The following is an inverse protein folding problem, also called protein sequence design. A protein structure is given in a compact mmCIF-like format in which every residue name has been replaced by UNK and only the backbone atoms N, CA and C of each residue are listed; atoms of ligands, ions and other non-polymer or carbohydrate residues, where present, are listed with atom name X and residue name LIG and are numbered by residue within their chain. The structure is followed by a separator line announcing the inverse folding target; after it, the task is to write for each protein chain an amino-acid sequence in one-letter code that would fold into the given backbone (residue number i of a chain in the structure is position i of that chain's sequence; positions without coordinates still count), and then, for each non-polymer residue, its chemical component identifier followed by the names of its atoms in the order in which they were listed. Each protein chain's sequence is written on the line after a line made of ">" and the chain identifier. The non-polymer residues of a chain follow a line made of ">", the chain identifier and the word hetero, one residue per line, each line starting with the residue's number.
data_IF_788857919162
#
_entry.id   IF_788857919162
#
_cell.length_a   1.000
_cell.length_b   1.000
_cell.length_c   1.000
_cell.angle_alpha   90.00
_cell.angle_beta   90.00
_cell.angle_gamma   90.00
#
_symmetry.space_group_name_H-M   'P 1'
#
loop_
_entity.id
_entity.type
_entity.pdbx_description
1 polymer ?
#
# COMPACT_ATOMS: atom_id res chain seq x y z
N UNK A 1 -0.05 -16.73 -6.48
CA UNK A 1 -0.25 -17.52 -5.08
C UNK A 1 -1.53 -16.96 -4.42
N UNK A 2 -2.49 -17.88 -4.26
CA UNK A 2 -3.39 -17.53 -3.68
C UNK A 2 -3.84 -18.00 -1.99
N UNK A 3 -4.61 -18.25 -1.43
CA UNK A 3 -5.32 -18.32 -0.13
C UNK A 3 -4.00 -19.94 0.46
N UNK A 4 -3.78 -20.61 -0.49
CA UNK A 4 -2.84 -21.79 -0.42
C UNK A 4 -1.68 -21.93 -1.75
N UNK A 5 -0.43 -21.79 -1.16
CA UNK A 5 0.35 -22.26 -2.24
C UNK A 5 1.02 -23.45 -2.17
N UNK A 6 1.51 -23.84 -3.05
CA UNK A 6 2.72 -25.21 -2.95
C UNK A 6 4.17 -24.78 -3.16
N UNK A 7 4.78 -25.28 -1.88
CA UNK A 7 6.23 -25.02 -2.36
C UNK A 7 7.44 -25.82 -1.88
N UNK A 8 7.86 -26.36 -2.90
CA UNK A 8 8.48 -27.83 -2.80
C UNK A 8 7.65 -29.00 -2.59
N UNK A 9 6.83 -29.07 -3.21
CA UNK A 9 5.87 -30.01 -2.71
C UNK A 9 4.75 -29.84 -1.53
N UNK A 10 5.31 -28.91 -0.38
CA UNK A 10 4.50 -28.85 0.62
C UNK A 10 3.11 -27.94 0.74
N UNK A 11 1.94 -27.77 0.85
CA UNK A 11 1.10 -27.19 1.21
C UNK A 11 0.87 -26.33 2.40
N UNK A 12 1.21 -24.74 2.31
CA UNK A 12 0.72 -24.08 3.00
C UNK A 12 -0.24 -22.99 3.05
N UNK A 13 -0.69 -22.27 3.98
CA UNK A 13 -1.68 -21.40 4.08
C UNK A 13 -1.08 -20.26 4.05
N UNK A 14 -0.96 -19.33 2.84
CA UNK A 14 -0.69 -18.25 2.53
C UNK A 14 -1.00 -16.69 3.41
N UNK A 15 -0.35 -16.62 4.50
CA UNK A 15 -0.19 -15.60 5.35
C UNK A 15 0.50 -14.39 5.31
N UNK A 16 1.23 -14.49 3.85
CA UNK A 16 1.79 -13.39 3.65
C UNK A 16 1.84 -12.89 2.38
N UNK A 17 0.76 -12.93 1.99
CA UNK A 17 0.53 -12.01 0.50
C UNK A 17 -0.17 -10.76 0.61
N UNK A 18 0.02 -9.52 -0.06
CA UNK A 18 -0.95 -8.56 0.08
C UNK A 18 -1.89 -8.55 -1.02
N UNK A 19 -2.38 -9.99 -1.76
CA UNK A 19 -3.71 -9.93 -2.72
C UNK A 19 -4.79 -10.15 -1.70
N UNK A 20 -5.17 -8.69 -1.11
CA UNK A 20 -6.31 -8.19 0.16
C UNK A 20 -7.29 -9.24 -0.25
N UNK A 21 -7.81 -8.77 -1.70
CA UNK A 21 -9.23 -9.19 -2.12
C UNK A 21 -9.47 -10.23 -3.09
N UNK A 22 -8.38 -11.34 -3.05
CA UNK A 22 -8.11 -12.41 -3.79
C UNK A 22 -8.01 -12.14 -5.45
N UNK A 23 -7.60 -11.04 -6.20
CA UNK A 23 -7.84 -11.18 -7.40
C UNK A 23 -6.86 -11.91 -8.00
N UNK A 24 -5.86 -11.85 -7.79
CA UNK A 24 -4.56 -12.93 -8.73
C UNK A 24 -4.83 -13.86 -9.69
N UNK A 25 -6.05 -14.80 -8.76
CA UNK A 25 -6.47 -16.12 -9.60
C UNK A 25 -7.91 -15.74 -10.12
N UNK A 26 -8.53 -14.78 -10.07
CA UNK A 26 -9.46 -14.43 -10.35
C UNK A 26 -10.17 -14.51 -11.66
N UNK A 27 -11.22 -15.14 -12.61
CA UNK A 27 -11.40 -15.36 -13.46
C UNK A 27 -11.61 -14.52 -15.09
N UNK A 28 -12.22 -13.18 -14.47
CA UNK A 28 -12.50 -11.97 -15.12
C UNK A 28 -11.28 -11.42 -15.31
N UNK A 29 -10.32 -11.67 -14.25
CA UNK A 29 -9.54 -10.29 -14.21
C UNK A 29 -7.94 -10.86 -15.34
N UNK A 30 -8.06 -12.34 -15.33
CA UNK A 30 -7.42 -13.25 -15.70
C UNK A 30 -7.69 -13.14 -17.51
N UNK A 31 -8.97 -13.11 -17.83
CA UNK A 31 -9.62 -12.89 -19.25
C UNK A 31 -9.30 -11.73 -19.43
N UNK A 32 -9.30 -10.61 -19.28
CA UNK A 32 -8.77 -9.05 -19.69
C UNK A 32 -7.27 -9.00 -19.88
N UNK A 33 -6.22 -9.76 -19.13
CA UNK A 33 -5.31 -9.45 -19.14
C UNK A 33 -5.11 -10.28 -20.69
N UNK A 34 -5.24 -11.86 -20.78
CA UNK A 34 -5.59 -12.28 -22.09
C UNK A 34 -6.10 -11.61 -23.73
N UNK A 35 -7.35 -11.20 -23.17
CA UNK A 35 -7.89 -10.42 -23.87
C UNK A 35 -6.81 -9.03 -24.42
N UNK A 36 -6.38 -8.63 -23.34
CA UNK A 36 -5.18 -7.46 -23.73
C UNK A 36 -4.11 -7.84 -24.58
N UNK A 37 -3.44 -9.23 -24.04
CA UNK A 37 -2.30 -9.43 -24.85
C UNK A 37 -2.58 -9.78 -26.25
N UNK A 38 -3.42 -10.07 -26.35
CA UNK A 38 -4.48 -10.74 -28.31
C UNK A 38 -4.60 -9.23 -28.71
N UNK A 39 -5.03 -8.10 -28.12
CA UNK A 39 -5.18 -7.14 -29.09
C UNK A 39 -4.18 -6.17 -29.04
N UNK A 40 -2.95 -5.68 -28.01
CA UNK A 40 -2.41 -4.99 -27.98
C UNK A 40 -0.90 -5.63 -28.17
N UNK A 41 -0.71 -6.87 -27.69
CA UNK A 41 0.77 -7.36 -27.44
C UNK A 41 1.06 -7.39 -25.93
N UNK A 42 2.32 -7.75 -25.62
CA UNK A 42 3.05 -7.94 -24.21
C UNK A 42 3.16 -6.54 -23.77
N UNK A 43 3.75 -5.70 -24.64
CA UNK A 43 4.23 -4.70 -23.74
C UNK A 43 4.17 -3.22 -24.78
N UNK A 44 4.87 -1.71 -24.52
CA UNK A 44 4.50 -0.71 -25.58
C UNK A 44 6.17 -0.71 -25.94
N UNK A 45 7.04 -0.78 -25.28
CA UNK A 45 8.06 -0.63 -25.93
C UNK A 45 8.88 0.68 -25.54
N UNK A 46 8.44 1.66 -24.69
CA UNK A 46 8.85 2.94 -24.67
C UNK A 46 7.83 3.42 -23.46
N UNK A 47 7.91 4.79 -23.07
CA UNK A 47 7.65 5.45 -22.02
C UNK A 47 5.95 6.13 -22.72
N UNK A 48 5.61 6.78 -21.86
CA UNK A 48 4.61 7.42 -22.04
C UNK A 48 4.54 8.53 -22.82
N UNK A 49 5.98 9.35 -22.59
CA UNK A 49 5.72 10.40 -23.84
C UNK A 49 5.96 9.98 -25.44
N UNK A 50 6.65 9.09 -25.58
CA UNK A 50 6.72 8.83 -26.62
C UNK A 50 5.71 7.55 -27.53
N UNK A 51 5.97 6.51 -27.29
CA UNK A 51 4.47 5.43 -27.91
C UNK A 51 4.31 4.43 -26.63
N UNK A 52 4.17 5.05 -25.45
CA UNK A 52 4.19 3.60 -24.48
C UNK A 52 2.71 4.14 -23.90
N UNK A 53 2.08 4.87 -24.94
CA UNK A 53 0.45 5.96 -23.97
C UNK A 53 -0.86 5.02 -24.93
N UNK A 54 -1.15 4.34 -25.01
CA UNK A 54 -2.26 3.64 -25.77
C UNK A 54 -3.98 4.09 -24.82
N UNK A 55 -4.66 3.64 -25.51
CA UNK A 55 -6.45 3.93 -25.24
C UNK A 55 -6.32 3.11 -24.04
N UNK A 56 -6.42 2.02 -23.51
CA UNK A 56 -6.46 1.31 -22.23
C UNK A 56 -5.24 2.64 -21.12
N UNK A 57 -4.79 2.91 -21.52
CA UNK A 57 -3.83 3.34 -20.54
C UNK A 57 -4.88 5.25 -20.09
N UNK A 58 -5.05 5.79 -20.88
CA UNK A 58 -6.07 6.95 -20.74
C UNK A 58 -6.89 6.58 -20.39
N UNK A 59 -7.76 5.66 -20.58
CA UNK A 59 -9.56 4.71 -19.99
C UNK A 59 -8.90 4.43 -18.35
N UNK A 60 -8.00 3.92 -18.09
CA UNK A 60 -7.78 4.03 -16.77
C UNK A 60 -7.31 5.18 -15.95
N UNK A 61 -6.81 5.80 -16.11
CA UNK A 61 -6.57 7.14 -15.66
C UNK A 61 -7.56 7.54 -15.30
N UNK A 62 -9.02 8.07 -16.31
CA UNK A 62 -10.14 8.51 -16.53
C UNK A 62 -10.85 7.90 -15.22
N UNK A 63 -10.84 6.29 -15.29
CA UNK A 63 -11.79 5.69 -14.52
C UNK A 63 -11.32 5.62 -12.97
N UNK A 64 -9.85 5.81 -12.69
CA UNK A 64 -9.01 5.83 -11.41
C UNK A 64 -9.73 7.11 -10.86
N UNK A 65 -9.39 8.26 -11.44
CA UNK A 65 -9.73 9.78 -10.93
C UNK A 65 -11.03 10.05 -10.64
N UNK A 66 -12.18 9.27 -11.88
CA UNK A 66 -13.03 9.36 -10.84
C UNK A 66 -13.68 8.38 -9.48
N UNK A 67 -12.99 7.23 -10.15
CA UNK A 67 -13.23 6.32 -8.62
C UNK A 67 -12.69 7.22 -7.11
N UNK A 68 -11.46 8.11 -6.99
CA UNK A 68 -11.12 9.09 -6.28
C UNK A 68 -11.55 9.90 -6.05
N UNK A 69 -12.81 10.66 -6.92
CA UNK A 69 -13.18 11.57 -7.14
C UNK A 69 -12.10 12.82 -6.76
N UNK A 70 -11.55 12.76 -7.94
CA UNK A 70 -10.29 13.68 -8.19
C UNK A 70 -10.53 14.26 -9.69
N UNK A 71 -9.86 15.08 -10.23
CA UNK A 71 -9.94 15.73 -11.42
C UNK A 71 -9.25 15.32 -12.60
N UNK A 72 -7.92 14.35 -12.20
CA UNK A 72 -7.26 13.64 -13.01
C UNK A 72 -6.50 12.74 -12.17
N UNK A 73 -5.42 11.49 -13.38
CA UNK A 73 -4.67 10.80 -12.94
C UNK A 73 -3.63 10.84 -13.64
N UNK A 74 -2.47 9.76 -13.20
CA UNK A 74 -1.48 9.57 -14.05
C UNK A 74 -0.92 8.25 -13.34
N UNK A 75 -0.84 7.45 -14.32
CA UNK A 75 -0.40 6.11 -14.03
C UNK A 75 1.46 5.74 -14.24
N UNK A 76 1.97 4.97 -13.78
CA UNK A 76 3.71 4.67 -13.31
C UNK A 76 3.64 3.37 -13.23
N UNK A 77 5.14 2.86 -13.86
CA UNK A 77 4.85 1.52 -13.91
C UNK A 77 5.20 0.77 -12.45
N UNK A 78 5.73 1.58 -11.87
CA UNK A 78 5.33 0.93 -9.93
C UNK A 78 5.00 1.74 -8.89
N UNK A 79 4.39 1.26 -8.02
CA UNK A 79 4.35 2.27 -7.38
C UNK A 79 5.38 2.91 -6.51
N UNK A 80 6.84 2.64 -6.33
CA UNK A 80 8.03 2.79 -6.03
C UNK A 80 8.22 3.95 -6.83
N UNK A 81 8.00 4.18 -8.42
CA UNK A 81 8.21 4.96 -9.28
C UNK A 81 7.35 6.01 -9.13
N UNK A 82 6.58 5.85 -9.29
CA UNK A 82 5.21 6.92 -8.53
C UNK A 82 5.95 8.15 -7.27
N UNK A 83 6.03 7.64 -5.98
CA UNK A 83 7.16 8.31 -5.11
C UNK A 83 7.78 8.98 -5.35
N UNK A 84 8.78 8.52 -6.23
CA UNK A 84 10.01 8.46 -6.40
C UNK A 84 9.48 9.84 -7.66
N UNK A 85 8.74 9.98 -8.56
CA UNK A 85 8.22 10.56 -9.58
C UNK A 85 7.13 12.36 -8.95
N UNK A 86 6.36 11.98 -7.99
CA UNK A 86 5.65 12.56 -7.78
C UNK A 86 6.57 13.81 -6.66
N UNK A 87 7.17 12.99 -5.50
CA UNK A 87 7.83 13.65 -4.57
C UNK A 87 8.87 14.73 -5.23
N UNK A 88 9.70 14.26 -5.85
CA UNK A 88 11.15 14.64 -6.32
C UNK A 88 10.84 15.74 -7.49
N UNK A 89 9.61 15.78 -8.04
CA UNK A 89 9.04 16.41 -9.21
C UNK A 89 8.35 18.23 -8.26
N UNK A 90 7.47 17.66 -6.98
CA UNK A 90 6.63 18.48 -6.20
C UNK A 90 7.52 19.14 -5.73
N UNK A 91 8.49 18.86 -4.99
CA UNK A 91 9.43 19.44 -3.34
C UNK A 91 10.91 19.85 -4.09
N UNK A 92 10.47 21.45 -4.48
CA UNK A 92 11.59 21.91 -5.50
C UNK A 92 13.00 22.48 -4.56
N UNK A 93 13.47 23.21 -4.85
CA UNK A 93 14.87 23.94 -3.81
C UNK A 93 14.05 24.99 -2.86
N UNK A 94 14.03 25.32 -1.78
CA UNK A 94 13.18 25.65 -1.09
C UNK A 94 12.10 25.55 0.00
N UNK A 95 11.20 24.20 -1.05
CA UNK A 95 10.53 23.62 -0.30
C UNK A 95 10.54 22.44 0.89
N UNK A 96 10.01 21.86 1.38
CA UNK A 96 9.66 20.80 2.79
C UNK A 96 8.95 19.65 2.20
N UNK A 97 9.46 18.62 2.08
CA UNK A 97 8.81 17.13 2.67
C UNK A 97 8.24 16.71 4.23
N UNK A 98 7.44 16.47 4.55
CA UNK A 98 7.20 16.69 6.14
C UNK A 98 6.55 14.82 6.07
N UNK A 99 7.46 14.08 6.74
CA UNK A 99 6.97 12.46 6.04
C UNK A 99 6.84 11.91 8.06
N UNK A 100 6.38 10.68 8.10
CA UNK A 100 6.15 9.69 9.25
C UNK A 100 7.41 9.37 9.14
N UNK A 101 8.11 8.62 10.54
CA UNK A 101 9.25 8.42 10.41
C UNK A 101 8.89 6.92 9.96
N UNK A 102 7.38 6.22 9.93
CA UNK A 102 7.67 4.90 9.33
C UNK A 102 7.19 4.80 8.00
N UNK A 103 6.97 5.96 7.06
CA UNK A 103 6.67 5.79 6.04
C UNK A 103 8.02 4.78 5.04
N UNK A 104 6.77 4.39 3.95
CA UNK A 104 7.98 3.61 3.09
C UNK A 104 8.33 4.21 2.77
N UNK A 105 9.86 3.25 2.08
CA UNK A 105 10.96 3.67 1.76
C UNK A 105 11.31 4.26 0.08
N UNK A 106 10.19 3.95 -0.76
CA UNK A 106 10.00 4.71 -1.86
C UNK A 106 9.74 6.24 -1.43
N UNK A 107 8.67 6.55 -0.49
CA UNK A 107 8.80 7.86 0.07
C UNK A 107 10.08 8.78 -0.05
N UNK A 108 10.76 8.09 1.08
CA UNK A 108 12.10 8.51 2.03
C UNK A 108 13.24 8.62 0.58
N UNK A 109 12.85 7.97 -0.18
CA UNK A 109 14.11 7.69 -1.31
C UNK A 109 13.65 9.03 -2.45
N UNK A 110 12.49 9.05 -2.75
CA UNK A 110 11.61 10.13 -3.29
C UNK A 110 11.86 11.60 -2.94
N UNK A 111 12.12 11.57 -1.49
CA UNK A 111 12.11 13.09 -0.85
C UNK A 111 14.04 13.34 -1.18
N UNK A 112 14.95 12.20 -0.71
CA UNK A 112 16.38 12.23 -0.98
C UNK A 112 16.67 12.47 -2.67
N UNK A 113 15.81 12.10 -4.08
CA UNK A 113 15.90 12.59 -4.93
C UNK A 113 15.11 13.79 -5.16
N UNK A 114 15.15 14.71 -4.10
CA UNK A 114 14.14 15.95 -4.55
C UNK A 114 14.87 16.88 -4.44
N UNK A 115 15.15 18.45 -4.78
CA UNK A 115 15.92 19.00 -4.70
C UNK A 115 15.40 20.08 -3.24
N UNK A 116 14.42 19.97 -2.35
CA UNK A 116 14.19 20.47 -1.33
C UNK A 116 14.62 19.31 -0.01
N UNK A 117 13.89 19.87 0.71
CA UNK A 117 14.43 19.56 2.50
C UNK A 117 13.50 18.29 2.82
N UNK A 118 14.12 17.29 3.83
CA UNK A 118 12.97 16.19 4.40
C UNK A 118 13.34 16.60 6.07
N UNK A 119 11.79 16.79 6.30
CA UNK A 119 11.64 16.56 7.43
C UNK A 119 11.01 15.84 8.21
N UNK A 120 11.20 14.41 9.33
CA UNK A 120 10.47 13.56 9.73
C UNK A 120 9.91 13.97 10.92
N UNK A 121 8.42 13.62 11.40
CA UNK A 121 8.17 13.12 12.38
C UNK A 121 8.01 12.01 13.12
N UNK A 122 7.61 11.83 14.41
CA UNK A 122 7.70 11.05 15.21
C UNK A 122 6.35 10.10 14.37
N UNK A 123 6.65 8.59 14.34
CA UNK A 123 5.34 7.56 14.05
C UNK A 123 3.85 8.61 14.50
N UNK A 124 3.02 8.61 13.69
CA UNK A 124 1.52 8.85 13.77
C UNK A 124 1.42 9.56 15.23
N UNK A 125 2.36 10.82 15.29
CA UNK A 125 2.02 11.41 16.37
C UNK A 125 2.06 13.16 15.81
N UNK A 126 0.43 13.45 16.01
CA UNK A 126 0.14 14.57 16.08
C UNK A 126 0.70 15.72 16.45
N UNK A 127 1.56 15.58 17.76
CA UNK A 127 1.74 16.93 18.37
C UNK A 127 3.38 17.01 18.01
N UNK A 128 3.79 16.39 17.48
CA UNK A 128 5.40 15.84 16.92
C UNK A 128 5.15 16.79 15.39
N UNK A 129 4.16 16.40 14.90
CA UNK A 129 3.75 16.95 13.23
C UNK A 129 3.66 18.26 13.61
N UNK A 130 2.91 18.94 14.63
CA UNK A 130 2.60 20.07 14.74
C UNK A 130 3.91 21.31 15.38
N UNK A 131 4.84 20.53 16.50
CA UNK A 131 6.29 21.20 16.25
C UNK A 131 7.11 21.41 15.07
N UNK A 132 6.75 20.06 14.31
CA UNK A 132 7.37 19.92 12.62
C UNK A 132 7.09 21.40 12.05
N UNK A 133 5.88 21.34 11.71
CA UNK A 133 5.18 22.62 10.82
C UNK A 133 5.70 23.89 11.18
N UNK A 134 5.23 23.75 12.83
CA UNK A 134 5.69 25.35 13.46
C UNK A 134 6.83 25.85 13.15
N UNK A 135 7.85 24.86 13.19
CA UNK A 135 9.14 25.17 13.33
C UNK A 135 9.77 25.71 11.56
N UNK A 136 8.74 25.36 10.65
CA UNK A 136 9.44 25.49 9.37
C UNK A 136 9.16 27.17 9.11
N UNK A 137 9.86 28.11 8.15
CA UNK A 137 9.69 29.28 7.47
C UNK A 137 7.95 29.22 6.93
N UNK A 138 7.18 30.40 6.77
CA UNK A 138 5.83 30.60 6.52
C UNK A 138 5.85 30.57 4.85
N UNK A 139 6.82 31.02 4.34
CA UNK A 139 7.30 31.19 2.81
C UNK A 139 7.73 29.77 1.88
N UNK A 140 8.05 29.66 3.26
CA UNK A 140 8.95 28.00 2.15
C UNK A 140 7.48 26.83 2.48
N UNK A 141 7.02 26.28 0.29
CA UNK A 141 6.43 25.53 0.25
C UNK A 141 6.33 23.76 1.01
N UNK A 142 5.32 23.56 1.49
CA UNK A 142 5.62 22.37 2.58
C UNK A 142 4.41 20.99 1.85
N UNK A 143 4.84 19.79 1.72
CA UNK A 143 4.17 19.08 1.32
C UNK A 143 4.16 17.61 2.42
N UNK A 144 3.22 17.49 3.14
CA UNK A 144 3.09 16.83 4.10
C UNK A 144 3.11 15.05 2.70
N UNK A 145 3.82 13.91 3.07
CA UNK A 145 2.97 12.87 2.67
C UNK A 145 3.25 11.87 4.09
N UNK A 146 2.30 11.23 3.69
CA UNK A 146 2.08 9.96 4.85
C UNK A 146 2.10 8.88 4.29
N UNK A 147 1.64 7.41 4.62
CA UNK A 147 1.10 6.29 4.39
C UNK A 147 0.06 5.87 5.24
N UNK A 148 -1.09 6.08 4.61
CA UNK A 148 -2.25 5.66 5.27
C UNK A 148 -2.56 4.21 5.69
N UNK A 149 -1.87 3.45 5.57
CA UNK A 149 -1.84 2.12 6.65
C UNK A 149 -0.07 1.44 6.43
N UNK A 150 0.32 2.06 7.71
CA UNK A 150 1.93 1.38 7.61
C UNK A 150 1.90 0.05 7.81
N UNK A 151 2.70 -0.43 6.75
CA UNK A 151 3.10 -1.82 6.22
C UNK A 151 3.14 -2.80 7.34
N UNK A 152 4.10 -2.34 8.03
CA UNK A 152 4.97 -3.42 9.25
C UNK A 152 3.87 -3.08 10.53
N UNK A 153 3.27 -2.40 10.50
CA UNK A 153 2.54 -2.16 12.25
C UNK A 153 1.16 -2.23 11.76
N UNK A 154 0.64 -2.28 10.85
CA UNK A 154 -0.61 -2.68 10.29
C UNK A 154 -1.78 -1.30 11.19
N UNK A 155 -1.48 -0.23 11.30
CA UNK A 155 -2.37 0.79 12.03
C UNK A 155 -2.34 1.66 10.77
N UNK A 156 -3.57 2.67 11.22
CA UNK A 156 -3.88 3.88 10.15
C UNK A 156 -3.74 5.00 10.65
N UNK A 157 -3.25 6.13 9.65
CA UNK A 157 -2.77 7.60 10.04
C UNK A 157 -3.92 7.74 10.60
N UNK A 158 -4.17 8.88 11.15
CA UNK A 158 -5.04 10.50 11.93
C UNK A 158 -4.86 11.30 10.91
N UNK A 159 -5.45 10.80 9.37
CA UNK A 159 -5.73 11.70 8.57
C UNK A 159 -6.47 12.91 8.70
N UNK A 160 -7.37 12.83 9.58
CA UNK A 160 -8.27 14.21 10.01
C UNK A 160 -7.35 15.16 10.84
N UNK A 161 -6.32 14.74 11.68
CA UNK A 161 -5.88 15.66 12.43
C UNK A 161 -4.59 15.88 11.33
N UNK A 162 -3.88 15.11 10.50
CA UNK A 162 -2.65 15.98 9.25
C UNK A 162 -3.81 16.43 8.80
N UNK A 163 -4.55 16.82 8.22
CA UNK A 163 -5.57 17.57 7.29
C UNK A 163 -5.59 19.34 8.38
N UNK A 164 -6.33 18.65 9.42
CA UNK A 164 -6.33 19.83 10.04
C UNK A 164 -5.29 20.78 10.30
N UNK A 165 -3.91 20.06 10.52
CA UNK A 165 -2.68 20.93 10.66
C UNK A 165 -2.15 21.24 9.40
N UNK A 166 -2.57 20.27 8.26
CA UNK A 166 -1.95 21.07 7.11
C UNK A 166 -2.72 22.12 7.00
N UNK A 167 -3.68 22.46 6.92
CA UNK A 167 -4.72 23.95 6.93
C UNK A 167 -4.52 24.98 7.55
N UNK A 168 -3.64 24.64 8.69
CA UNK A 168 -3.25 25.41 10.04
C UNK A 168 -2.11 26.26 9.74
N UNK A 169 -1.60 25.60 8.78
CA UNK A 169 0.31 25.36 8.57
C UNK A 169 0.48 25.90 7.04
N UNK A 170 -0.42 25.83 6.59
CA UNK A 170 -0.31 26.22 4.76
C UNK A 170 0.39 25.33 4.25
N UNK A 171 0.03 23.69 4.38
CA UNK A 171 0.93 22.31 3.71
C UNK A 171 -0.08 21.52 2.67
N UNK A 172 0.19 21.47 2.15
CA UNK A 172 0.02 19.97 0.97
C UNK A 172 -0.20 18.71 1.64
N UNK A 173 -1.29 17.92 1.00
CA UNK A 173 -1.18 16.56 1.89
C UNK A 173 -1.19 15.93 0.36
N UNK A 174 -0.24 14.78 0.51
CA UNK A 174 -0.05 14.00 0.08
C UNK A 174 -0.03 12.38 0.17
N UNK A 175 -1.37 11.52 0.57
CA UNK A 175 -1.48 10.37 0.71
C UNK A 175 -1.10 9.01 0.25
N UNK A 176 -0.11 8.04 0.66
CA UNK A 176 -0.13 6.82 -0.29
C UNK A 176 -1.01 5.95 0.51
N UNK A 177 -1.91 5.02 -0.11
CA UNK A 177 -3.05 4.64 -0.11
C UNK A 177 -2.74 3.20 -0.34
N UNK A 178 -1.43 2.79 -0.87
CA UNK A 178 -0.82 1.84 -1.38
C UNK A 178 -1.42 0.53 -0.42
N UNK A 179 -1.45 0.41 0.48
CA UNK A 179 -2.52 -0.27 1.79
C UNK A 179 -3.80 -0.11 1.82
N UNK A 180 -4.34 0.57 1.43
CA UNK A 180 -6.08 1.48 1.67
C UNK A 180 -6.84 0.85 0.34
N UNK A 181 -5.97 1.23 -0.54
CA UNK A 181 -7.32 1.68 -1.26
C UNK A 181 -7.45 -0.67 -2.07
N UNK A 182 -8.67 -0.74 -2.30
CA UNK A 182 -9.76 -1.51 -1.95
C UNK A 182 -9.75 -1.99 -0.51
N UNK A 183 -9.09 -1.70 0.37
CA UNK A 183 -9.36 -1.84 1.69
C UNK A 183 -10.20 -1.37 2.54
N UNK A 184 -9.62 0.12 2.89
CA UNK A 184 -10.58 1.30 3.33
C UNK A 184 -11.66 1.79 2.09
N UNK A 185 -12.55 2.57 3.19
CA UNK A 185 -13.62 3.03 2.66
C UNK A 185 -15.30 2.60 2.00
N UNK A 186 -16.25 3.26 1.95
CA UNK A 186 -17.51 2.04 2.08
C UNK A 186 -17.07 1.61 0.15
N UNK A 187 -16.36 2.25 -0.62
CA UNK A 187 -16.52 1.72 -2.04
C UNK A 187 -14.92 1.63 -2.05
N UNK A 188 -13.81 1.59 -1.31
CA UNK A 188 -12.78 0.51 -1.21
C UNK A 188 -11.85 1.86 -1.98
N UNK A 189 -12.15 2.78 -1.64
CA UNK A 189 -11.38 4.39 -2.26
C UNK A 189 -10.46 4.62 -1.76
N UNK A 190 -9.93 3.89 -0.55
CA UNK A 190 -8.63 4.33 0.45
C UNK A 190 -9.37 5.36 1.70
N UNK A 191 -8.58 5.55 2.06
CA UNK A 191 -8.34 6.61 3.66
C UNK A 191 -9.03 7.69 3.04
N UNK A 192 -8.79 8.53 2.34
CA UNK A 192 -9.48 9.52 2.14
C UNK A 192 -10.99 9.72 1.67
N UNK A 193 -11.49 8.43 1.56
CA UNK A 193 -13.19 8.11 1.45
C UNK A 193 -13.75 7.67 2.75
N UNK A 194 -12.45 6.88 3.28
CA UNK A 194 -12.98 6.61 4.98
C UNK A 194 -13.42 7.39 5.87
N UNK A 195 -12.81 8.50 5.67
CA UNK A 195 -12.25 9.83 6.76
C UNK A 195 -13.49 11.11 5.99
N UNK A 196 -14.02 10.70 5.18
CA UNK A 196 -14.72 11.36 4.21
C UNK A 196 -14.28 13.21 3.78
N UNK A 197 -12.25 12.67 3.62
CA UNK A 197 -12.02 13.97 3.03
C UNK A 197 -11.46 13.90 1.89
N UNK A 198 -12.11 13.31 0.74
CA UNK A 198 -11.63 12.93 -0.46
C UNK A 198 -11.28 14.52 -1.48
N UNK A 199 -11.81 15.82 -0.89
CA UNK A 199 -11.47 16.76 -1.39
C UNK A 199 -10.36 17.49 -0.54
N UNK A 200 -10.01 17.08 1.11
CA UNK A 200 -8.74 17.99 1.48
C UNK A 200 -7.47 17.01 1.13
N UNK A 201 -7.81 15.92 1.31
CA UNK A 201 -6.64 15.41 0.80
C UNK A 201 -5.96 16.02 -0.78
N UNK A 202 -4.78 16.74 -0.92
CA UNK A 202 -4.26 17.20 -2.16
C UNK A 202 -4.10 16.25 -3.31
N UNK A 203 -3.50 14.97 -3.03
CA UNK A 203 -2.76 13.50 -3.85
C UNK A 203 -3.17 12.85 -3.74
N UNK A 204 -3.41 11.72 -3.83
CA UNK A 204 -3.32 10.60 -3.59
C UNK A 204 -2.93 9.27 -4.50
N UNK A 205 -2.04 9.18 -4.12
CA UNK A 205 -1.15 7.55 -4.94
C UNK A 205 -1.62 6.70 -3.84
N UNK A 206 -1.46 5.32 -5.15
CA UNK A 206 -1.85 4.53 -4.76
C UNK A 206 -0.90 2.95 -5.80
N UNK A 207 -1.14 1.85 -5.53
CA UNK A 207 -0.34 0.61 -6.18
C UNK A 207 -1.34 0.04 -6.86
N UNK A 208 -1.05 -0.69 -7.63
CA UNK A 208 -1.60 -1.98 -8.58
C UNK A 208 -1.02 -3.24 -7.95
N UNK A 209 0.40 -3.35 -7.36
CA UNK A 209 0.95 -4.70 -6.78
C UNK A 209 0.17 -5.39 -5.60
N UNK A 210 -0.84 -4.89 -5.07
CA UNK A 210 -1.72 -5.22 -3.73
C UNK A 210 -3.28 -5.56 -4.32
N UNK A 211 -4.12 -4.95 -3.78
CA UNK A 211 -5.80 -5.38 -4.31
C UNK A 211 -5.75 -5.24 -5.39
N UNK A 212 -5.54 -4.60 -6.34
CA UNK A 212 -5.65 -4.89 -7.96
C UNK A 212 -4.40 -5.94 -8.59
N UNK A 213 -4.35 -6.44 -7.55
CA UNK A 213 -3.13 -8.07 -8.21
C UNK A 213 -2.76 -8.02 -9.60
N UNK A 214 -1.55 -6.86 -9.89
CA UNK A 214 -1.00 -6.48 -10.82
C UNK A 214 0.28 -5.52 -10.19
N UNK A 215 1.44 -5.17 -11.64
CA UNK A 215 2.10 -4.24 -11.12
C UNK A 215 1.76 -3.06 -11.87
N UNK A 216 2.32 -1.87 -10.99
CA UNK A 216 2.25 -0.32 -11.71
C UNK A 216 1.49 0.48 -10.13
N UNK A 217 1.55 1.51 -10.18
CA UNK A 217 0.88 2.66 -9.48
C UNK A 217 0.01 4.12 -9.96
N UNK A 218 -0.22 4.83 -9.66
CA UNK A 218 -0.79 5.71 -9.63
C UNK A 218 -0.99 6.96 -8.92
N UNK A 219 -1.00 8.70 -9.53
CA UNK A 219 -1.08 9.55 -8.82
C UNK A 219 -1.96 10.00 -8.69
N UNK A 220 -3.63 10.46 -8.32
CA UNK A 220 -4.56 11.39 -8.49
C UNK A 220 -4.83 12.84 -7.85
N UNK A 221 -5.56 13.72 -8.46
CA UNK A 221 -5.59 15.28 -7.48
C UNK A 221 -5.68 16.25 -8.68
N UNK A 222 -5.29 17.16 -8.76
CA UNK A 222 -5.69 18.42 -9.15
C UNK A 222 -5.41 18.60 -10.75
N UNK A 223 -5.98 18.83 -11.99
CA UNK A 223 -5.52 18.12 -13.23
C UNK A 223 -4.23 19.17 -13.78
N UNK A 224 -4.13 20.28 -12.53
CA UNK A 224 -2.76 21.27 -13.32
C UNK A 224 -1.42 20.62 -12.43
N UNK A 225 -1.69 20.15 -11.25
CA UNK A 225 -0.72 19.44 -10.41
C UNK A 225 -0.38 18.17 -11.38
N UNK A 226 -1.45 17.51 -11.61
CA UNK A 226 -1.22 15.98 -12.57
C UNK A 226 -0.62 16.31 -13.95
N UNK A 227 -0.77 17.22 -14.73
CA UNK A 227 -0.21 17.31 -15.63
C UNK A 227 1.28 18.34 -15.53
N UNK A 228 1.79 18.81 -14.68
CA UNK A 228 2.96 19.26 -13.97
C UNK A 228 3.52 18.15 -13.69
N UNK A 229 3.04 16.98 -12.80
CA UNK A 229 4.15 15.70 -12.65
C UNK A 229 4.05 15.20 -14.13
N UNK A 230 3.36 14.67 -14.81
CA UNK A 230 3.45 14.32 -16.14
C UNK A 230 4.68 14.66 -17.02
N UNK A 231 4.88 16.06 -16.76
CA UNK A 231 5.77 16.71 -17.67
C UNK A 231 7.35 17.17 -16.77
N UNK A 232 7.12 16.70 -15.86
CA UNK A 232 8.49 17.02 -14.16
C UNK A 232 9.06 15.61 -13.80
N UNK A 233 8.31 14.28 -14.01
CA UNK A 233 8.25 13.22 -13.55
C UNK A 233 9.45 12.18 -14.17
N UNK A 234 10.66 11.96 -14.00
CA UNK A 234 11.83 11.87 -14.30
C UNK A 234 11.38 9.81 -14.70
N UNK A 235 10.86 9.63 -13.23
CA UNK A 235 10.68 7.93 -13.16
C UNK A 235 9.38 7.76 -14.36
N UNK A 236 8.45 8.86 -14.71
CA UNK A 236 7.63 8.35 -15.60
C UNK A 236 8.09 8.29 -16.96
N UNK A 237 9.23 10.29 -17.17
CA UNK A 237 9.54 10.04 -18.51
C UNK A 237 10.33 8.96 -19.14
N UNK A 238 11.13 8.54 -18.11
CA UNK A 238 12.27 7.59 -18.43
C UNK A 238 12.41 6.37 -18.09
N UNK A 239 11.11 5.74 -18.20
CA UNK A 239 10.95 4.79 -18.05
C UNK A 239 9.66 3.93 -19.09
N UNK A 240 9.89 2.61 -19.37
CA UNK A 240 8.79 2.20 -19.87
C UNK A 240 7.37 2.58 -19.34
N UNK A 241 6.31 2.04 -19.94
CA UNK A 241 5.27 2.10 -19.82
C UNK A 241 4.68 0.85 -18.91
N UNK A 242 3.75 1.14 -18.22
CA UNK A 242 3.27 -0.51 -17.60
C UNK A 242 2.37 -0.94 -19.21
N UNK A 243 2.70 -2.42 -19.07
CA UNK A 243 2.42 -3.11 -20.42
C UNK A 243 0.82 -3.64 -20.04
N UNK A 244 0.14 -3.52 -21.38
CA UNK A 244 -1.37 -3.64 -22.30
C UNK A 244 -2.15 -4.93 -20.83
N UNK A 245 -1.31 -5.73 -20.80
CA UNK A 245 -2.36 -7.04 -19.84
C UNK A 245 -2.12 -6.79 -18.45
N UNK A 246 -1.20 -5.58 -18.00
CA UNK A 246 -1.86 -5.22 -16.62
C UNK A 246 -2.43 -4.03 -16.71
N UNK A 247 -2.58 -3.39 -17.55
CA UNK A 247 -3.85 -2.26 -17.30
C UNK A 247 -4.82 -2.53 -17.31
N UNK A 248 -5.30 -3.44 -18.65
CA UNK A 248 -6.46 -4.54 -18.76
C UNK A 248 -6.55 -5.21 -17.41
N UNK A 249 -5.39 -5.96 -16.47
CA UNK A 249 -5.78 -6.34 -15.18
C UNK A 249 -6.56 -5.28 -13.84
N UNK A 250 -5.79 -4.18 -14.26
CA UNK A 250 -6.23 -2.57 -13.06
C UNK A 250 -7.66 -2.79 -13.12
N UNK A 251 -7.98 -2.26 -14.92
CA UNK A 251 -9.83 -2.21 -15.27
C UNK A 251 -10.90 -3.05 -14.87
N UNK A 252 -10.12 -4.41 -14.77
CA UNK A 252 -11.13 -5.68 -14.68
C UNK A 252 -11.23 -5.86 -12.84
N UNK A 253 -9.85 -5.85 -11.92
CA UNK A 253 -9.87 -4.85 -10.87
C UNK A 253 -10.52 -4.22 -10.38
N UNK A 254 -10.54 -3.07 -10.74
CA UNK A 254 -11.70 -1.78 -10.58
C UNK A 254 -13.21 -1.65 -10.27
N UNK A 255 -13.40 -2.24 -11.14
CA UNK A 255 -14.54 -3.34 -11.84
C UNK A 255 -14.97 -3.92 -10.82
N UNK A 256 -14.56 -4.83 -10.62
CA UNK A 256 -14.66 -6.06 -9.13
C UNK A 256 -14.99 -5.21 -7.91
N UNK A 257 -13.63 -4.17 -7.51
CA UNK A 257 -13.69 -3.22 -6.02
C UNK A 257 -15.32 -2.98 -6.06
N UNK A 258 -15.12 -2.09 -7.07
CA UNK A 258 -16.52 -1.45 -7.48
C UNK A 258 -18.11 -1.97 -7.12
N UNK A 259 -18.19 -3.54 -7.59
CA UNK A 259 -19.36 -4.01 -7.76
C UNK A 259 -19.21 -5.72 -6.70
N UNK A 260 -18.68 -5.39 -6.25
CA UNK A 260 -18.64 -7.26 -5.65
C UNK A 260 -18.07 -6.19 -3.37
N UNK A 261 -18.77 -5.47 -3.29
CA UNK A 261 -18.40 -5.29 -1.82
C UNK A 261 -18.07 -6.23 -0.72
N UNK A 262 -18.83 -7.24 -0.79
CA UNK A 262 -18.87 -8.41 -0.34
C UNK A 262 -17.51 -8.95 0.33
N UNK A 263 -16.69 -9.15 -0.63
CA UNK A 263 -14.96 -9.34 -0.63
C UNK A 263 -14.70 -8.85 0.30
N UNK A 264 -14.61 -7.22 0.57
CA UNK A 264 -13.80 -6.07 1.51
C UNK A 264 -14.75 -6.57 2.47
N UNK A 265 -15.93 -6.56 2.85
CA UNK A 265 -16.43 -7.04 4.43
C UNK A 265 -16.22 -8.60 4.56
N UNK A 266 -15.76 -9.60 3.70
CA UNK A 266 -14.92 -10.75 4.09
C UNK A 266 -13.47 -10.77 4.42
N UNK A 267 -12.75 -9.67 3.51
CA UNK A 267 -11.58 -9.51 4.24
C UNK A 267 -11.23 -8.81 5.59
N UNK A 268 -12.33 -8.13 5.84
CA UNK A 268 -12.05 -7.35 7.43
C UNK A 268 -12.68 -8.74 8.75
N UNK A 269 -13.49 -9.07 8.36
CA UNK A 269 -14.29 -10.11 9.20
C UNK A 269 -12.85 -11.09 9.26
N UNK A 270 -12.11 -11.77 8.44
CA UNK A 270 -10.89 -12.20 8.41
C UNK A 270 -10.06 -12.08 9.22
N UNK A 271 -9.77 -10.42 8.83
CA UNK A 271 -8.38 -9.56 9.64
C UNK A 271 -9.03 -9.78 11.05
N UNK A 272 -10.33 -9.00 11.47
CA UNK A 272 -10.49 -8.90 12.93
C UNK A 272 -10.42 -10.41 13.43
N UNK A 273 -11.60 -11.51 12.62
CA UNK A 273 -11.19 -12.57 13.81
C UNK A 273 -9.31 -13.20 14.01
N UNK A 274 -9.01 -13.40 13.16
CA UNK A 274 -7.15 -13.35 13.08
C UNK A 274 -6.39 -12.46 13.97
N UNK A 275 -6.85 -10.92 14.38
CA UNK A 275 -6.62 -9.90 15.19
C UNK A 275 -6.71 -10.46 16.44
N UNK A 276 -7.87 -10.66 16.84
CA UNK A 276 -8.88 -11.49 17.76
C UNK A 276 -7.87 -12.66 18.45
N UNK A 277 -8.30 -13.73 17.43
CA UNK A 277 -7.39 -14.91 18.19
C UNK A 277 -5.86 -14.58 18.55
N UNK A 278 -5.13 -13.66 17.62
CA UNK A 278 -4.01 -13.73 18.27
C UNK A 278 -3.39 -13.04 19.63
N UNK A 279 -4.79 -11.69 19.73
CA UNK A 279 -4.44 -11.27 21.55
C UNK A 279 -4.54 -12.15 22.46
N UNK A 280 -5.84 -13.12 21.60
CA UNK A 280 -6.67 -14.29 23.31
C UNK A 280 -5.19 -15.24 23.16
N UNK A 281 -4.60 -15.64 22.09
CA UNK A 281 -3.18 -16.75 22.51
C UNK A 281 -2.06 -15.84 22.68
N UNK A 282 -1.78 -14.12 23.41
CA UNK A 282 -1.25 -13.91 23.93
C UNK A 282 -0.08 -13.28 23.43
N UNK A 283 -0.02 -12.86 21.86
CA UNK A 283 1.15 -12.50 20.72
C UNK A 283 0.39 -10.88 21.04
N UNK A 284 2.11 -10.04 20.72
CA UNK A 284 1.87 -8.79 20.60
C UNK A 284 1.98 -8.59 19.19
N UNK A 285 0.60 -7.76 19.16
CA UNK A 285 -0.14 -7.41 17.86
C UNK A 285 0.22 -5.95 17.91
N UNK A 286 0.33 -4.80 18.94
CA UNK A 286 0.68 -3.58 19.05
C UNK A 286 -0.65 -2.87 18.68
N UNK A 287 -0.39 -1.60 18.08
CA UNK A 287 -1.82 -0.76 17.47
C UNK A 287 -2.51 -1.13 16.42
N UNK A 288 -1.85 -2.64 15.47
CA UNK A 288 -2.69 -3.04 14.37
C UNK A 288 -4.04 -2.93 14.39
N UNK A 289 -4.82 -2.98 13.27
CA UNK A 289 -6.27 -2.71 13.17
C UNK A 289 -6.39 -2.75 11.99
N UNK A 290 -5.69 -3.30 11.09
CA UNK A 290 -6.22 -3.47 9.35
C UNK A 290 -6.25 -5.24 8.71
N UNK A 291 -5.97 -5.16 8.27
CA UNK A 291 -5.69 -7.11 7.19
C UNK A 291 -3.80 -7.00 7.19
N UNK A 292 -3.49 -6.13 8.18
CA UNK A 292 -2.04 -6.03 7.96
C UNK A 292 -1.62 -6.45 9.69
N UNK A 293 -1.05 -7.54 10.07
CA UNK A 293 -1.37 -8.08 11.46
C UNK A 293 0.04 -8.51 12.03
N UNK A 294 0.84 -7.60 12.44
CA UNK A 294 2.49 -7.92 12.61
C UNK A 294 2.10 -8.88 14.58
N UNK A 295 3.25 -9.37 14.45
CA UNK A 295 3.32 -10.44 15.55
C UNK A 295 4.56 -10.19 16.21
N UNK A 296 5.22 -9.12 17.36
CA UNK A 296 6.59 -8.47 17.87
C UNK A 296 7.21 -9.84 18.41
N UNK A 297 8.31 -9.95 17.73
CA UNK A 297 8.86 -10.72 18.04
C UNK A 297 10.42 -10.15 19.54
N UNK A 298 10.70 -9.46 18.98
CA UNK A 298 12.03 -8.56 19.18
C UNK A 298 13.12 -9.28 18.64
N UNK A 299 14.15 -10.42 19.36
CA UNK A 299 14.64 -10.73 18.72
C UNK A 299 15.16 -11.58 17.43
N UNK A 300 15.75 -10.72 16.82
CA UNK A 300 16.08 -11.56 14.89
C UNK A 300 16.19 -13.17 14.93
N UNK A 301 17.32 -13.56 15.67
CA UNK A 301 17.40 -14.79 15.60
C UNK A 301 15.86 -15.95 15.96
N UNK A 302 15.55 -15.42 17.29
CA UNK A 302 14.33 -15.91 17.64
C UNK A 302 13.10 -15.45 16.78
N UNK A 303 12.96 -14.85 15.73
CA UNK A 303 12.19 -14.43 14.63
C UNK A 303 12.11 -15.19 13.53
N UNK A 304 13.53 -15.40 13.67
CA UNK A 304 13.73 -16.84 11.84
C UNK A 304 13.19 -17.89 12.28
N UNK A 305 13.74 -18.14 13.78
CA UNK A 305 13.37 -19.24 13.99
C UNK A 305 11.96 -19.68 14.19
N UNK A 306 11.29 -18.95 14.59
CA UNK A 306 9.57 -19.03 14.83
C UNK A 306 9.23 -19.20 13.01
N UNK A 307 9.71 -18.41 12.23
CA UNK A 307 9.19 -18.36 11.12
C UNK A 307 9.33 -19.24 10.62
N UNK A 308 10.95 -20.32 10.71
CA UNK A 308 11.22 -21.75 10.25
C UNK A 308 10.28 -22.37 10.56
N UNK A 309 10.01 -22.77 11.89
CA UNK A 309 9.22 -23.69 12.32
C UNK A 309 7.40 -23.23 12.09
N UNK A 310 7.14 -22.06 12.06
CA UNK A 310 5.75 -21.96 11.15
C UNK A 310 5.75 -22.46 9.57
N UNK A 311 6.43 -22.40 8.60
CA UNK A 311 6.50 -22.90 7.59
C UNK A 311 6.75 -23.97 7.71
N UNK A 312 7.38 -24.68 8.85
CA UNK A 312 7.32 -26.32 8.80
C UNK A 312 6.18 -26.90 9.20
N UNK A 313 5.48 -26.36 9.89
CA UNK A 313 3.80 -26.25 10.77
C UNK A 313 3.19 -26.48 9.05
N UNK A 314 3.20 -25.46 8.16
CA UNK A 314 2.40 -25.62 7.08
C UNK A 314 1.95 -23.97 6.89
N UNK A 315 2.74 -22.58 7.23
CA UNK A 315 2.23 -21.31 7.42
C UNK A 315 3.48 -20.99 6.21
N UNK A 316 2.82 -20.36 5.95
CA UNK A 316 3.65 -19.05 4.70
C UNK A 316 2.87 -17.70 5.29
N UNK A 317 4.42 -17.02 6.48
CA UNK A 317 4.15 -15.77 6.79
C UNK A 317 5.55 -14.92 6.41
N UNK A 318 5.59 -13.70 6.43
CA UNK A 318 6.85 -12.72 6.69
C UNK A 318 7.82 -12.54 7.59
N UNK A 319 9.12 -13.25 7.71
CA UNK A 319 9.99 -12.75 8.71
C UNK A 319 10.35 -11.55 8.62
N UNK A 320 10.30 -10.17 9.31
CA UNK A 320 11.22 -8.97 9.21
C UNK A 320 11.93 -8.44 10.31
N UNK A 321 13.30 -8.37 9.84
CA UNK A 321 14.47 -7.81 10.31
C UNK A 321 15.29 -6.98 10.04
N UNK A 322 15.67 -6.38 11.15
CA UNK A 322 16.22 -5.39 10.32
C UNK A 322 17.22 -5.16 9.10
N UNK A 323 17.61 -4.53 8.11
CA UNK A 323 17.37 -2.87 8.29
C UNK A 323 15.45 -2.67 7.87
N UNK A 324 14.68 -3.49 7.87
CA UNK A 324 13.64 -3.34 7.81
C UNK A 324 12.37 -2.98 8.52
N UNK A 325 12.97 -3.38 10.05
CA UNK A 325 12.62 -2.69 11.07
C UNK A 325 13.50 -1.89 12.03
N UNK A 326 13.76 -1.06 12.92
CA UNK A 326 14.77 -1.14 13.71
C UNK A 326 15.26 -2.61 14.66
N UNK A 327 16.59 -2.55 15.22
CA UNK A 327 16.83 -3.55 15.85
C UNK A 327 16.03 -3.80 17.03
N UNK A 328 15.87 -4.49 17.51
CA UNK A 328 14.84 -5.14 18.89
C UNK A 328 13.55 -5.30 18.55
N UNK A 329 13.16 -5.12 17.45
CA UNK A 329 11.51 -4.86 16.75
C UNK A 329 11.27 -6.07 15.87
N UNK A 330 11.74 -6.83 15.30
CA UNK A 330 11.55 -8.12 14.78
C UNK A 330 10.59 -8.68 14.71
N UNK A 331 9.76 -9.23 14.17
CA UNK A 331 8.51 -9.56 13.79
C UNK A 331 7.77 -10.57 12.62
N UNK A 332 7.09 -11.06 12.65
CA UNK A 332 6.56 -11.86 11.74
C UNK A 332 5.26 -11.19 11.53
N UNK A 333 5.50 -10.92 10.14
CA UNK A 333 4.35 -10.26 9.03
C UNK A 333 2.86 -11.01 8.95
N UNK A 334 2.26 -10.93 9.20
CA UNK A 334 1.26 -11.42 8.59
C UNK A 334 -0.17 -10.59 7.79
N UNK A 335 -0.40 -11.16 6.92
CA UNK A 335 -1.87 -10.46 5.76
C UNK A 335 -2.58 -11.12 5.57
N UNK A 336 -3.91 -11.18 5.44
CA UNK A 336 -5.44 -12.03 5.06
C UNK A 336 -5.91 -11.36 3.97
N UNK A 337 -6.31 -12.42 3.03
CA UNK A 337 -6.98 -11.99 2.13
C UNK A 337 -8.79 -12.32 2.26
N UNK A 338 -9.59 -11.99 1.50
CA UNK A 338 -10.92 -11.92 1.25
C UNK A 338 -11.39 -13.47 0.71
N UNK A 339 -10.39 -14.43 0.37
CA UNK A 339 -10.73 -15.76 0.10
C UNK A 339 -9.83 -16.87 1.22
N UNK A 340 -9.37 -16.62 2.19
CA UNK A 340 -8.95 -17.03 3.12
C UNK A 340 -10.62 -18.40 3.93
N UNK A 341 -10.71 -18.91 3.83
CA UNK A 341 -11.81 -19.86 4.50
C UNK A 341 -11.80 -19.86 6.11
N UNK A 342 -12.67 -19.97 6.72
CA UNK A 342 -12.44 -19.80 8.26
C UNK A 342 -11.83 -21.02 8.31
N UNK A 343 -12.44 -22.86 8.12
CA UNK A 343 -11.09 -23.31 8.24
C UNK A 343 -9.77 -23.50 8.12
N UNK A 344 -9.27 -22.35 7.41
CA UNK A 344 -7.79 -21.89 6.99
C UNK A 344 -7.22 -20.94 8.12
N UNK A 345 -8.39 -20.16 8.53
CA UNK A 345 -7.94 -18.85 9.63
C UNK A 345 -7.53 -20.42 10.98
N UNK A 346 -8.84 -21.00 11.49
CA UNK A 346 -8.99 -21.72 12.41
C UNK A 346 -7.86 -22.63 12.52
N UNK A 347 -7.43 -23.41 11.59
CA UNK A 347 -5.94 -24.52 11.08
C UNK A 347 -5.16 -23.71 11.03
N UNK A 348 -4.93 -22.01 11.06
CA UNK A 348 -3.74 -21.08 11.41
C UNK A 348 -3.13 -20.93 12.65
N UNK A 349 -4.64 -20.33 13.32
CA UNK A 349 -4.76 -19.87 14.62
C UNK A 349 -3.94 -21.36 15.69
N UNK A 350 -4.48 -22.67 15.03
CA UNK A 350 -4.06 -24.10 16.06
C UNK A 350 -2.36 -24.09 15.87
N UNK A 351 -2.27 -23.71 14.62
CA UNK A 351 -0.61 -24.20 14.71
C UNK A 351 -0.11 -22.56 14.98
N UNK A 352 -0.18 -21.23 14.81
CA UNK A 352 0.30 -20.65 15.64
C UNK A 352 0.09 -20.60 17.30
N UNK A 353 -0.57 -21.28 18.01
CA UNK A 353 -0.72 -21.72 19.16
C UNK A 353 0.13 -23.01 19.66
N UNK A 354 0.38 -23.72 18.72
CA UNK A 354 1.07 -25.07 19.13
C UNK A 354 2.43 -24.55 18.44
N UNK A 355 3.04 -23.99 18.21
CA UNK A 355 4.53 -23.45 17.69
C UNK A 355 4.82 -22.11 18.52
N UNK A 356 3.92 -21.27 18.76
CA UNK A 356 4.01 -20.30 19.45
C UNK A 356 4.51 -20.58 21.30
N UNK A 357 3.91 -21.54 21.29
CA UNK A 357 4.03 -22.00 22.65
C UNK A 357 5.50 -23.25 22.83
N UNK A 358 5.86 -23.96 21.88
CA UNK A 358 7.08 -24.61 21.51
C UNK A 358 8.18 -23.50 21.58
N UNK A 359 8.22 -22.18 21.04
CA UNK A 359 9.49 -21.20 20.82
C UNK A 359 9.27 -20.25 21.97
N UNK A 360 8.67 -20.78 22.95
CA UNK A 360 8.44 -19.41 24.00
C UNK A 360 7.71 -18.08 23.40
N UNK A 361 7.26 -18.07 22.35
CA UNK A 361 6.97 -16.61 22.40
C UNK A 361 5.36 -16.44 22.47
N UNK A 362 4.52 -16.96 22.97
CA UNK A 362 3.53 -17.08 23.97
C UNK A 362 3.48 -18.15 25.33
#
# INVERSE_FOLDING_TARGET
>A
PDRRVKIKGKELIMLGSNNYLGLTTHPKVKEAAIKAIEKYGTGCTGSRFLNGTLDLHEELEYKLAKFLKKDDCIVFSTGYQTNLGVISSLVRKGDVAIVDKLDHASIIDGCKMSFGRAVRFLHNDMADLERVLSSLDKKCGKLIVVDSIFSMEGDIIDLPSVIKLAKKYQARVMVDDAHAVGVLGKNGAGAAEHFGLEQEVDLIMGTFSKSFATIGGYVAGEHKVITYIRHQARSLIFSASIPPPAVATVLAALEIIKNEPERRERLWYNAKKMLKGFKELGYNTATSCTPVVPLHIGDDTKAINFWHDLYEAGIFANPVIPPAVPPGRSLIRTSYMATHTEEDLDEALDIFKKVGKKAGVI
#
